data_IF_616122806056
#
_entry.id   IF_616122806056
#
_cell.length_a   1.000
_cell.length_b   1.000
_cell.length_c   1.000
_cell.angle_alpha   90.00
_cell.angle_beta   90.00
_cell.angle_gamma   90.00
#
_symmetry.space_group_name_H-M   'P 1'
#
loop_
_entity.id
_entity.type
_entity.pdbx_description
1 polymer ?
#
# COMPACT_ATOMS: atom_id res chain seq x y z
N UNK A 1 -20.08 -11.78 9.63
CA UNK A 1 -19.04 -11.33 11.05
C UNK A 1 -18.38 -10.50 10.22
N UNK A 2 -17.60 -9.83 10.99
CA UNK A 2 -16.85 -7.99 10.57
C UNK A 2 -15.62 -8.34 10.66
N UNK A 3 -14.40 -8.44 10.21
CA UNK A 3 -13.08 -8.41 10.03
C UNK A 3 -12.44 -7.07 9.88
N UNK A 4 -11.38 -7.09 10.38
CA UNK A 4 -10.46 -5.91 9.96
C UNK A 4 -9.00 -6.26 9.49
N UNK A 5 -8.52 -5.43 8.22
CA UNK A 5 -7.34 -5.57 8.09
C UNK A 5 -6.64 -4.75 7.78
N UNK A 6 -5.41 -3.62 8.13
CA UNK A 6 -5.32 -2.43 8.00
C UNK A 6 -3.49 -2.39 7.59
N UNK A 7 -2.81 -2.84 6.69
CA UNK A 7 -1.51 -3.02 6.73
C UNK A 7 -0.61 -1.63 6.72
N UNK A 8 0.71 -1.70 7.13
CA UNK A 8 1.67 -0.56 7.57
C UNK A 8 2.54 -1.68 7.61
N UNK A 9 3.78 -0.41 7.19
CA UNK A 9 4.97 -0.86 7.21
C UNK A 9 6.35 -0.06 8.11
N UNK A 10 5.94 0.07 8.81
CA UNK A 10 6.50 1.32 9.70
C UNK A 10 6.57 0.71 11.23
N UNK A 11 5.16 0.30 11.30
CA UNK A 11 4.49 0.64 12.41
C UNK A 11 4.12 1.56 13.34
N UNK A 12 4.66 1.55 14.75
CA UNK A 12 4.81 2.54 15.48
C UNK A 12 6.01 3.01 16.04
N UNK A 13 6.78 3.02 14.69
CA UNK A 13 8.13 3.74 14.93
C UNK A 13 7.82 4.97 15.47
N UNK A 14 7.41 6.20 15.51
CA UNK A 14 7.35 7.63 15.80
C UNK A 14 7.27 7.40 17.46
N UNK A 15 6.51 6.22 18.12
CA UNK A 15 5.98 6.40 18.96
C UNK A 15 7.53 5.75 19.73
N UNK A 16 8.10 4.62 19.11
CA UNK A 16 8.96 4.06 19.55
C UNK A 16 10.38 4.89 20.17
N UNK A 17 10.38 5.62 18.91
CA UNK A 17 11.52 7.09 18.74
C UNK A 17 11.10 7.91 19.90
N UNK A 18 10.06 8.24 20.64
CA UNK A 18 9.65 9.35 21.48
C UNK A 18 9.95 8.29 22.95
N UNK A 19 9.39 7.10 23.00
CA UNK A 19 9.94 6.20 24.37
C UNK A 19 11.43 6.07 24.18
N UNK A 20 12.22 5.91 23.21
CA UNK A 20 13.79 5.43 23.16
C UNK A 20 14.39 6.68 23.49
N UNK A 21 13.92 8.22 24.06
CA UNK A 21 14.71 9.49 24.19
C UNK A 21 14.04 9.26 25.37
N UNK A 22 12.85 9.25 25.77
CA UNK A 22 12.65 8.50 27.78
C UNK A 22 13.30 7.55 28.58
N UNK A 23 13.58 6.43 27.44
CA UNK A 23 14.56 5.77 28.22
C UNK A 23 15.43 6.22 28.35
N UNK A 24 16.44 7.01 27.39
CA UNK A 24 17.80 6.73 27.34
C UNK A 24 17.90 7.87 28.44
N UNK A 25 16.79 9.19 29.04
CA UNK A 25 17.10 10.10 29.58
C UNK A 25 16.54 9.88 31.17
N UNK A 26 15.70 9.08 31.18
CA UNK A 26 14.66 9.10 32.53
C UNK A 26 14.60 7.64 32.83
N UNK A 27 15.24 6.71 32.15
CA UNK A 27 15.83 5.21 32.61
C UNK A 27 14.02 3.94 32.39
N UNK A 28 14.09 3.16 32.25
CA UNK A 28 13.22 1.66 31.86
C UNK A 28 11.56 2.53 32.81
N UNK A 29 11.87 2.67 33.92
CA UNK A 29 10.45 3.02 34.82
C UNK A 29 9.33 4.26 33.93
N UNK A 30 10.43 4.75 33.59
CA UNK A 30 9.71 6.17 32.86
C UNK A 30 9.18 5.50 31.36
N UNK A 31 9.11 4.74 30.85
CA UNK A 31 9.01 4.23 29.51
C UNK A 31 7.36 4.00 29.67
N UNK A 32 6.23 4.55 28.49
CA UNK A 32 4.62 4.31 28.76
C UNK A 32 4.33 2.68 28.60
N UNK A 33 3.80 2.40 29.39
CA UNK A 33 3.32 1.27 29.27
C UNK A 33 2.17 0.49 28.16
N UNK A 34 1.87 1.94 27.59
CA UNK A 34 0.99 1.56 26.30
C UNK A 34 2.02 1.50 24.66
N UNK A 35 3.11 1.53 25.00
CA UNK A 35 3.83 1.45 24.12
C UNK A 35 3.92 0.43 23.73
N UNK A 36 3.69 -1.04 24.39
CA UNK A 36 3.94 -2.49 23.88
C UNK A 36 2.82 -2.80 23.12
N UNK A 37 1.31 -2.06 23.27
CA UNK A 37 0.32 -2.63 22.15
C UNK A 37 0.05 -1.49 21.32
N UNK A 38 1.21 -0.61 21.48
CA UNK A 38 0.93 0.55 19.81
C UNK A 38 2.26 0.43 19.33
N UNK A 39 3.23 -0.17 19.54
CA UNK A 39 4.29 0.04 18.50
C UNK A 39 4.29 -1.16 17.60
N UNK A 40 3.58 -2.41 17.74
CA UNK A 40 2.99 -3.75 16.96
C UNK A 40 2.38 -3.39 15.41
N UNK A 41 2.75 -3.82 14.39
CA UNK A 41 2.27 -3.57 12.96
C UNK A 41 0.86 -3.73 13.16
N UNK A 42 -0.04 -4.59 14.07
CA UNK A 42 -1.38 -4.55 13.92
C UNK A 42 -2.56 -3.78 14.96
N UNK A 43 -1.27 -2.93 15.40
CA UNK A 43 -2.19 -2.17 16.41
C UNK A 43 -3.28 -1.14 15.79
N UNK A 44 -2.77 -0.87 14.84
CA UNK A 44 -4.30 0.16 13.89
C UNK A 44 -5.66 -1.30 14.04
N UNK A 45 -5.23 -2.38 13.00
CA UNK A 45 -6.51 -3.26 12.74
C UNK A 45 -7.11 -3.41 14.41
N UNK A 46 -6.37 -3.73 15.34
CA UNK A 46 -6.39 -3.79 16.88
C UNK A 46 -7.72 -2.75 17.07
N UNK A 47 -6.64 -1.37 16.93
CA UNK A 47 -7.71 -0.20 17.72
C UNK A 47 -9.24 -0.49 16.64
N UNK A 48 -8.82 -0.28 15.33
CA UNK A 48 -10.54 -0.08 14.68
C UNK A 48 -11.85 -1.58 14.96
N UNK A 49 -10.42 -2.67 15.48
CA UNK A 49 -11.57 -3.80 15.92
C UNK A 49 -12.30 -3.53 17.33
N UNK A 50 -11.49 -2.89 18.04
CA UNK A 50 -11.90 -2.18 18.93
C UNK A 50 -12.93 -1.21 19.40
N UNK A 51 -12.94 -0.61 18.26
CA UNK A 51 -13.43 0.59 18.28
C UNK A 51 -15.20 0.18 17.33
N UNK A 52 -15.14 -0.57 16.53
CA UNK A 52 -16.31 -1.04 15.98
C UNK A 52 -16.80 -2.48 16.88
N UNK A 53 -16.32 -2.74 18.16
CA UNK A 53 -16.47 -4.54 18.45
C UNK A 53 -16.92 -5.51 17.43
N UNK A 54 -15.65 -5.16 16.33
CA UNK A 54 -15.46 -6.42 15.16
C UNK A 54 -14.71 -7.12 15.79
N UNK A 55 -15.12 -8.77 15.70
CA UNK A 55 -14.88 -10.00 16.04
C UNK A 55 -14.85 -10.73 15.11
N UNK A 56 -14.37 -10.72 13.60
CA UNK A 56 -13.80 -11.32 13.23
C UNK A 56 -12.35 -11.38 12.88
N UNK A 57 -11.97 -11.43 11.41
CA UNK A 57 -10.47 -11.70 11.39
C UNK A 57 -10.06 -10.30 11.43
N UNK A 58 -8.76 -10.46 11.86
CA UNK A 58 -7.88 -9.34 12.72
C UNK A 58 -6.69 -9.24 12.35
N UNK A 59 -5.70 -8.82 11.34
CA UNK A 59 -4.69 -8.76 11.76
C UNK A 59 -4.24 -7.71 10.59
N UNK A 60 -2.81 -7.38 10.69
CA UNK A 60 -1.86 -6.32 9.20
C UNK A 60 -0.73 -6.88 8.91
N UNK A 61 -0.86 -6.94 7.16
CA UNK A 61 0.28 -7.50 6.38
C UNK A 61 1.35 -5.95 6.14
N UNK A 62 2.17 -6.63 6.27
CA UNK A 62 3.20 -5.74 6.08
C UNK A 62 4.20 -6.41 4.84
N UNK A 63 4.38 -6.02 3.76
CA UNK A 63 4.73 -5.98 2.70
C UNK A 63 5.57 -4.49 1.72
N UNK A 64 5.77 -3.28 2.72
CA UNK A 64 6.72 -2.47 2.09
C UNK A 64 4.88 -1.31 1.74
N UNK A 65 5.61 -0.64 0.54
CA UNK A 65 5.08 -0.32 -0.31
C UNK A 65 3.38 -0.62 -0.99
N UNK A 66 3.09 -2.13 -0.55
CA UNK A 66 2.49 -2.76 -1.06
C UNK A 66 0.97 -2.87 -0.09
N UNK A 67 1.57 -2.93 1.23
CA UNK A 67 0.82 -3.42 2.57
C UNK A 67 -0.54 -2.64 2.38
N UNK A 68 -1.17 -1.70 2.23
CA UNK A 68 -2.26 -1.62 1.75
C UNK A 68 -3.31 -2.11 0.73
N UNK A 69 -2.61 -2.43 -0.48
CA UNK A 69 -3.17 -3.39 -1.82
C UNK A 69 -3.32 -4.53 -1.41
N UNK A 70 -2.40 -4.99 -0.20
CA UNK A 70 -2.73 -6.19 0.04
C UNK A 70 -3.93 -6.71 1.17
N UNK A 71 -3.71 -5.73 1.94
CA UNK A 71 -4.48 -5.77 2.67
C UNK A 71 -6.43 -5.37 2.33
N UNK A 72 -6.22 -4.80 1.19
CA UNK A 72 -7.32 -5.10 0.56
C UNK A 72 -7.72 -6.39 -0.68
N UNK A 73 -6.26 -6.46 -0.79
CA UNK A 73 -6.52 -8.03 -1.51
C UNK A 73 -6.95 -9.10 -0.83
N UNK A 74 -5.94 -9.20 0.39
CA UNK A 74 -6.18 -10.18 1.86
C UNK A 74 -7.66 -10.27 2.09
N UNK A 75 -8.69 -9.15 2.23
CA UNK A 75 -9.38 -8.81 2.83
C UNK A 75 -10.87 -9.96 1.48
N UNK A 76 -10.49 -9.27 0.09
CA UNK A 76 -11.43 -9.89 -0.88
C UNK A 76 -11.35 -11.15 -0.68
N UNK A 77 -10.18 -12.04 -0.69
CA UNK A 77 -10.19 -13.23 -0.52
C UNK A 77 -10.99 -14.08 0.81
N UNK A 78 -10.85 -13.22 1.86
CA UNK A 78 -11.38 -13.67 3.11
C UNK A 78 -13.00 -13.79 2.78
N UNK A 79 -13.64 -12.82 2.00
CA UNK A 79 -15.12 -12.58 1.78
C UNK A 79 -15.08 -13.95 1.00
N UNK A 80 -14.54 -13.59 -0.23
CA UNK A 80 -14.58 -14.86 -1.40
C UNK A 80 -14.59 -16.35 -0.86
N UNK A 81 -13.54 -16.53 0.24
CA UNK A 81 -13.79 -17.44 1.00
C UNK A 81 -14.70 -18.19 1.88
N UNK A 82 -15.24 -17.29 1.98
CA UNK A 82 -16.43 -17.36 3.67
C UNK A 82 -16.34 -17.17 4.22
N UNK A 83 -15.08 -16.83 4.69
CA UNK A 83 -14.53 -16.71 6.00
C UNK A 83 -15.06 -14.64 6.58
N UNK A 84 -15.65 -14.30 6.06
CA UNK A 84 -16.32 -13.09 6.39
C UNK A 84 -17.17 -12.52 5.47
N UNK A 85 -18.03 -11.51 6.07
CA UNK A 85 -18.76 -10.93 5.22
C UNK A 85 -19.17 -10.16 4.97
N UNK A 86 -17.81 -9.16 5.97
CA UNK A 86 -17.59 -7.83 5.98
C UNK A 86 -16.09 -7.37 6.45
N UNK A 87 -15.52 -6.69 5.81
CA UNK A 87 -14.40 -6.62 6.03
C UNK A 87 -14.29 -5.07 5.78
N UNK A 88 -13.02 -4.48 6.94
CA UNK A 88 -12.66 -2.84 6.79
C UNK A 88 -11.42 -3.16 6.54
N UNK A 89 -10.68 -2.34 5.47
CA UNK A 89 -9.24 -3.18 4.82
C UNK A 89 -8.85 -1.75 4.61
N UNK A 90 -7.41 -1.46 4.33
CA UNK A 90 -6.67 -0.56 3.84
C UNK A 90 -5.41 -0.55 4.26
N UNK A 91 -5.19 0.63 4.61
CA UNK A 91 -3.26 1.13 5.03
C UNK A 91 -3.44 2.40 5.52
N UNK A 92 -2.15 2.35 6.56
CA UNK A 92 -2.03 2.96 7.39
C UNK A 92 -0.30 3.83 7.16
N UNK A 93 0.02 4.93 7.03
CA UNK A 93 1.24 5.15 7.75
C UNK A 93 1.69 6.78 7.76
N UNK A 94 2.81 6.48 9.02
CA UNK A 94 3.10 8.01 9.73
C UNK A 94 4.77 7.96 9.96
N UNK A 95 5.19 8.09 8.41
CA UNK A 95 6.86 7.57 7.97
C UNK A 95 7.43 9.14 8.21
N UNK A 96 7.15 10.09 8.51
CA UNK A 96 7.74 11.69 8.41
C UNK A 96 8.45 11.29 10.11
N UNK A 97 9.04 10.89 10.34
CA UNK A 97 10.39 10.98 11.14
C UNK A 97 11.92 10.97 10.82
N UNK A 98 13.04 12.12 11.75
CA UNK A 98 14.06 11.62 11.42
C UNK A 98 14.61 10.88 10.80
N UNK A 99 14.57 9.91 11.34
CA UNK A 99 15.28 8.67 11.43
C UNK A 99 15.27 8.00 10.47
N UNK A 100 13.74 7.99 9.46
CA UNK A 100 13.46 7.63 8.12
C UNK A 100 13.71 8.55 7.37
N UNK A 101 13.33 9.70 7.44
CA UNK A 101 13.75 10.45 6.25
C UNK A 101 15.23 10.10 6.30
N UNK A 102 16.11 10.10 7.24
CA UNK A 102 17.57 9.69 6.84
C UNK A 102 18.62 8.55 6.06
N UNK A 103 17.31 7.29 6.55
CA UNK A 103 17.54 6.27 6.43
C UNK A 103 17.29 6.45 4.57
N UNK A 104 15.99 6.78 4.07
CA UNK A 104 15.47 6.82 3.11
C UNK A 104 16.42 7.60 2.04
N UNK A 105 16.86 8.65 2.52
CA UNK A 105 17.91 9.46 2.11
C UNK A 105 19.44 9.16 1.99
N UNK A 106 19.52 8.00 2.90
CA UNK A 106 21.05 7.32 2.55
C UNK A 106 20.82 6.37 1.48
N UNK A 107 19.59 5.55 0.98
CA UNK A 107 19.75 4.80 -0.26
C UNK A 107 19.63 5.58 -1.30
N UNK A 108 19.37 6.59 -1.07
CA UNK A 108 18.73 7.65 -2.53
C UNK A 108 17.91 7.47 -3.31
N UNK A 109 16.37 7.27 -2.50
CA UNK A 109 15.16 7.25 -2.99
C UNK A 109 14.29 8.63 -2.82
N UNK A 110 15.10 9.30 -2.09
CA UNK A 110 13.84 10.88 -1.57
C UNK A 110 14.60 11.78 -2.83
N UNK A 111 13.27 12.39 -3.32
CA UNK A 111 13.90 13.47 -4.04
C UNK A 111 14.80 14.52 -2.83
N UNK A 112 15.60 15.35 -3.97
CA UNK A 112 16.38 16.03 -3.28
C UNK A 112 16.19 17.75 -3.91
N UNK A 113 15.12 18.16 -4.59
CA UNK A 113 14.27 18.71 -4.55
C UNK A 113 14.05 19.85 -3.36
N UNK A 114 14.46 20.61 -2.92
CA UNK A 114 13.80 21.04 -1.78
C UNK A 114 13.55 22.79 -2.25
N UNK A 115 14.00 23.48 -3.50
CA UNK A 115 13.21 24.29 -3.90
C UNK A 115 12.21 23.63 -5.61
N UNK A 116 11.22 24.58 -4.99
CA UNK A 116 9.66 24.26 -5.30
C UNK A 116 8.85 23.00 -5.22
N UNK A 117 8.79 22.52 -3.90
CA UNK A 117 8.80 21.15 -3.68
C UNK A 117 7.21 20.77 -4.02
N UNK A 118 6.30 21.10 -4.46
CA UNK A 118 4.42 21.07 -5.13
C UNK A 118 5.26 20.53 -6.60
N UNK A 119 6.46 20.50 -6.90
CA UNK A 119 6.90 19.65 -8.25
C UNK A 119 7.70 18.48 -7.89
N UNK A 120 8.58 18.27 -6.73
CA UNK A 120 9.48 17.48 -6.50
C UNK A 120 9.10 16.18 -7.03
N UNK A 121 7.79 15.90 -6.41
CA UNK A 121 7.31 14.38 -6.76
C UNK A 121 6.65 14.55 -7.98
N UNK A 122 7.46 14.11 -9.04
CA UNK A 122 7.58 13.94 -11.00
C UNK A 122 7.33 12.68 -11.60
N UNK A 123 6.58 11.95 -11.11
CA UNK A 123 6.12 10.36 -11.74
C UNK A 123 6.45 10.20 -13.26
N UNK A 124 7.21 9.59 -13.73
CA UNK A 124 7.55 9.31 -15.09
C UNK A 124 8.32 10.42 -15.59
N UNK A 125 8.11 11.54 -14.86
CA UNK A 125 8.94 13.23 -15.64
C UNK A 125 10.48 12.28 -16.20
N UNK A 126 11.15 13.22 -17.44
CA UNK A 126 12.20 13.26 -17.42
C UNK A 126 13.45 13.82 -16.21
N UNK A 127 13.39 14.41 -15.18
CA UNK A 127 14.03 15.17 -14.46
C UNK A 127 13.96 14.55 -13.34
N UNK A 128 12.96 13.53 -12.91
CA UNK A 128 12.29 12.54 -11.59
C UNK A 128 13.75 12.49 -10.91
N UNK A 129 13.75 12.87 -9.52
CA UNK A 129 15.16 12.48 -9.14
C UNK A 129 14.23 11.80 -7.43
N UNK A 130 13.47 11.05 -7.26
CA UNK A 130 13.36 10.31 -5.88
C UNK A 130 11.86 10.55 -5.94
N UNK A 131 11.05 9.90 -4.60
CA UNK A 131 10.15 10.19 -4.19
C UNK A 131 9.88 11.10 -2.82
N UNK A 132 8.77 11.64 -3.22
CA UNK A 132 8.61 12.66 -1.42
C UNK A 132 7.84 11.83 -0.22
N UNK A 133 8.37 11.81 0.31
CA UNK A 133 8.10 10.88 2.00
C UNK A 133 6.36 12.30 2.54
N UNK A 134 5.39 10.79 2.16
CA UNK A 134 4.06 11.78 2.76
C UNK A 134 3.69 10.75 3.73
N UNK A 135 2.51 11.12 4.77
CA UNK A 135 1.40 10.35 5.97
C UNK A 135 0.28 10.33 5.42
N UNK A 136 -0.37 9.26 5.91
CA UNK A 136 -1.87 9.09 6.01
C UNK A 136 -2.63 8.02 6.03
N UNK A 137 -3.67 7.86 5.82
CA UNK A 137 -4.40 6.93 5.87
C UNK A 137 -5.35 6.76 5.03
N UNK A 138 -5.88 5.33 4.17
CA UNK A 138 -7.22 5.00 3.66
C UNK A 138 -7.34 3.66 3.90
N UNK A 139 -8.83 3.65 4.33
CA UNK A 139 -9.78 2.33 4.44
C UNK A 139 -10.96 2.01 3.50
N UNK A 140 -11.50 1.48 3.47
CA UNK A 140 -12.66 0.73 2.78
C UNK A 140 -13.30 -0.41 3.38
N UNK A 141 -14.93 -0.21 3.44
CA UNK A 141 -15.83 -1.13 3.84
C UNK A 141 -16.31 -2.37 2.60
N UNK A 142 -15.72 -3.33 2.70
CA UNK A 142 -15.54 -4.25 1.60
C UNK A 142 -16.45 -5.37 2.09
N UNK A 143 -17.37 -5.85 1.12
CA UNK A 143 -18.42 -6.97 1.69
C UNK A 143 -18.93 -7.72 0.60
N UNK A 144 -19.78 -9.36 1.32
CA UNK A 144 -19.71 -10.16 -0.03
C UNK A 144 -21.27 -9.04 -0.88
N UNK A 145 -21.08 -9.55 -1.98
CA UNK A 145 -22.17 -8.42 -3.20
C UNK A 145 -23.73 -8.59 -2.24
N UNK A 146 -23.91 -10.13 -1.97
CA UNK A 146 -25.62 -10.67 -2.08
C UNK A 146 -25.85 -10.03 -0.44
N UNK A 147 -25.26 -10.00 0.59
CA UNK A 147 -25.28 -9.12 1.63
C UNK A 147 -25.39 -7.80 1.45
N UNK A 148 -24.51 -6.83 0.63
CA UNK A 148 -24.48 -5.49 0.30
C UNK A 148 -26.45 -5.44 -0.20
N UNK A 149 -26.16 -5.94 -1.16
CA UNK A 149 -27.73 -5.68 -2.39
C UNK A 149 -28.88 -6.25 -1.19
N UNK A 150 -28.85 -7.27 -0.13
CA UNK A 150 -29.78 -7.72 0.88
C UNK A 150 -29.90 -6.18 1.62
N UNK A 151 -29.13 -5.81 2.46
CA UNK A 151 -29.16 -4.35 3.12
C UNK A 151 -29.58 -3.12 2.38
N UNK A 152 -29.31 -3.26 1.56
CA UNK A 152 -29.51 -2.17 0.49
C UNK A 152 -28.35 -1.06 0.64
N UNK A 153 -27.29 -1.58 0.64
CA UNK A 153 -26.08 -0.55 0.88
C UNK A 153 -25.57 0.05 -0.61
N UNK A 154 -25.40 1.27 -0.59
CA UNK A 154 -24.18 1.83 -1.80
C UNK A 154 -23.18 1.39 -1.77
N UNK A 155 -23.19 1.04 -3.61
CA UNK A 155 -22.00 0.07 -4.17
C UNK A 155 -21.12 1.11 -4.86
N UNK A 156 -19.99 1.07 -4.63
CA UNK A 156 -19.06 2.27 -5.32
C UNK A 156 -18.70 1.35 -6.12
N UNK A 157 -17.89 0.37 -6.51
CA UNK A 157 -17.27 -0.76 -7.23
C UNK A 157 -17.05 -1.76 -6.62
N UNK A 158 -16.66 -2.90 -7.31
CA UNK A 158 -16.23 -4.32 -7.24
C UNK A 158 -15.14 -4.57 -7.34
N UNK A 159 -14.52 -5.06 -6.43
CA UNK A 159 -12.96 -5.53 -6.64
C UNK A 159 -13.10 -7.46 -7.20
N UNK A 160 -12.96 -7.21 -8.63
CA UNK A 160 -12.88 -8.54 -9.60
C UNK A 160 -11.85 -9.31 -9.35
N UNK A 161 -10.38 -8.60 -8.88
CA UNK A 161 -9.12 -9.71 -8.82
C UNK A 161 -7.98 -9.34 -8.04
N UNK A 162 -7.41 -9.80 -7.44
CA UNK A 162 -6.16 -9.04 -6.77
C UNK A 162 -4.94 -10.50 -6.98
N UNK A 163 -3.96 -10.19 -6.90
CA UNK A 163 -2.17 -10.70 -6.86
C UNK A 163 -1.55 -10.20 -6.19
N UNK A 164 -0.29 -10.92 -5.63
CA UNK A 164 0.72 -10.60 -5.30
C UNK A 164 1.87 -11.71 -5.54
N UNK A 165 3.07 -10.77 -5.93
CA UNK A 165 4.06 -11.44 -6.32
C UNK A 165 5.59 -10.91 -5.54
N UNK A 166 6.54 -11.64 -5.73
CA UNK A 166 8.07 -11.15 -5.30
C UNK A 166 8.71 -11.39 -6.60
N UNK A 167 9.74 -9.86 -6.29
CA UNK A 167 10.56 -10.14 -7.53
C UNK A 167 11.96 -10.78 -7.75
N UNK A 168 12.42 -11.39 -6.23
CA UNK A 168 13.05 -12.02 -5.91
C UNK A 168 14.95 -11.55 -6.56
N UNK A 169 15.02 -10.37 -6.58
CA UNK A 169 16.12 -9.83 -7.10
C UNK A 169 16.71 -9.39 -6.60
N UNK A 170 16.57 -8.22 -5.96
CA UNK A 170 17.61 -7.17 -4.93
C UNK A 170 16.42 -6.35 -4.02
N UNK A 171 17.05 -6.14 -2.39
CA UNK A 171 16.30 -5.91 -1.81
C UNK A 171 15.65 -4.40 -1.72
N UNK A 172 16.38 -3.74 -2.32
CA UNK A 172 15.48 -2.65 -2.21
C UNK A 172 15.38 -1.90 -4.33
N UNK A 173 16.07 -2.53 -5.32
CA UNK A 173 15.61 -2.09 -6.57
C UNK A 173 14.99 -3.14 -7.68
N UNK A 174 13.58 -2.77 -7.71
CA UNK A 174 12.82 -3.17 -8.91
C UNK A 174 13.66 -4.20 -9.71
N UNK A 175 13.10 -5.68 -9.81
CA UNK A 175 13.48 -6.47 -11.48
C UNK A 175 13.88 -4.83 -12.48
N UNK A 176 14.67 -5.24 -13.25
CA UNK A 176 15.27 -4.40 -14.36
C UNK A 176 14.01 -3.93 -15.30
N UNK A 177 13.34 -5.47 -15.84
CA UNK A 177 12.31 -5.36 -16.74
C UNK A 177 10.95 -5.55 -16.18
N UNK A 178 10.74 -5.21 -14.55
CA UNK A 178 9.58 -5.15 -14.68
C UNK A 178 8.70 -6.47 -14.36
N UNK A 179 9.61 -7.26 -14.49
CA UNK A 179 9.16 -9.14 -14.46
C UNK A 179 8.53 -9.59 -14.00
N UNK A 180 8.83 -9.29 -12.69
CA UNK A 180 7.38 -9.17 -11.17
C UNK A 180 6.14 -8.70 -11.22
N UNK A 181 6.36 -7.32 -11.50
CA UNK A 181 5.30 -6.42 -11.78
C UNK A 181 4.09 -6.57 -12.66
N UNK A 182 4.39 -7.84 -14.54
CA UNK A 182 4.12 -7.75 -15.14
C UNK A 182 3.57 -8.99 -14.72
N UNK A 183 4.33 -9.95 -13.66
CA UNK A 183 3.22 -11.32 -13.61
C UNK A 183 2.20 -11.10 -12.42
N UNK A 184 2.45 -10.20 -11.43
CA UNK A 184 0.91 -9.88 -11.21
C UNK A 184 0.18 -8.95 -11.81
N UNK A 185 0.29 -8.25 -12.63
CA UNK A 185 -0.92 -7.54 -13.70
C UNK A 185 -1.34 -9.03 -13.98
N UNK A 186 -0.51 -10.20 -14.75
CA UNK A 186 -1.44 -10.40 -15.85
C UNK A 186 -1.99 -12.21 -14.75
N UNK A 187 -1.61 -12.46 -13.36
CA UNK A 187 -2.49 -12.82 -12.45
C UNK A 187 -3.49 -12.13 -11.73
N UNK A 188 -3.61 -11.10 -12.01
CA UNK A 188 -4.63 -10.09 -11.71
C UNK A 188 -5.87 -10.15 -12.57
N UNK A 189 -5.49 -9.82 -13.39
CA UNK A 189 -6.49 -10.13 -14.78
C UNK A 189 -7.01 -11.38 -15.22
N UNK A 190 -6.11 -12.36 -14.90
CA UNK A 190 -6.59 -13.79 -14.87
C UNK A 190 -7.72 -14.54 -13.91
N UNK A 191 -7.24 -13.60 -12.38
CA UNK A 191 -8.35 -14.12 -11.64
C UNK A 191 -9.31 -13.06 -11.61
N UNK A 192 -9.46 -12.00 -12.10
CA UNK A 192 -10.78 -11.25 -12.70
C UNK A 192 -11.25 -11.42 -13.93
N UNK A 193 -11.06 -12.39 -14.85
CA UNK A 193 -11.58 -13.20 -16.14
C UNK A 193 -11.29 -12.06 -17.11
N UNK A 194 -10.11 -10.95 -17.01
CA UNK A 194 -10.19 -9.52 -18.02
C UNK A 194 -9.13 -9.98 -18.82
N UNK A 195 -9.47 -9.52 -20.01
CA UNK A 195 -8.35 -8.90 -20.69
C UNK A 195 -7.68 -7.88 -20.81
N UNK A 196 -6.41 -7.30 -21.74
CA UNK A 196 -6.05 -5.77 -21.27
C UNK A 196 -6.81 -5.05 -21.79
N UNK A 197 -7.76 -5.46 -22.77
CA UNK A 197 -8.38 -4.11 -23.63
C UNK A 197 -9.90 -4.46 -22.87
N UNK A 198 -10.06 -5.48 -21.34
CA UNK A 198 -11.08 -4.44 -20.62
C UNK A 198 -10.94 -3.34 -19.80
N UNK A 199 -9.71 -3.27 -19.92
CA UNK A 199 -9.01 -2.02 -18.49
C UNK A 199 -8.96 -0.71 -19.09
N UNK A 200 -9.75 0.26 -18.44
CA UNK A 200 -9.58 1.57 -19.01
C UNK A 200 -8.86 2.94 -18.34
N UNK A 201 -8.52 2.12 -16.99
CA UNK A 201 -7.59 3.32 -16.23
C UNK A 201 -6.34 2.46 -15.73
N UNK A 202 -5.24 3.06 -15.07
CA UNK A 202 -3.79 2.66 -14.31
C UNK A 202 -3.67 3.78 -13.52
N UNK A 203 -3.82 3.32 -12.39
CA UNK A 203 -3.29 3.80 -11.08
C UNK A 203 -1.94 3.40 -10.94
N UNK A 204 -0.87 3.94 -11.05
CA UNK A 204 0.69 3.31 -11.18
C UNK A 204 0.85 3.71 -9.95
N UNK A 205 1.84 2.77 -9.00
CA UNK A 205 2.33 3.05 -8.57
C UNK A 205 3.64 4.22 -8.29
N UNK A 206 4.26 4.26 -9.83
CA UNK A 206 4.64 5.91 -9.83
C UNK A 206 5.08 6.74 -9.33
N UNK A 207 6.58 6.15 -8.31
CA UNK A 207 7.38 6.48 -7.15
C UNK A 207 8.25 7.61 -7.82
N UNK A 208 8.17 8.09 -8.82
CA UNK A 208 8.87 9.06 -9.44
C UNK A 208 10.55 8.75 -8.99
N UNK A 209 10.89 7.60 -8.61
CA UNK A 209 12.11 6.88 -8.86
C UNK A 209 12.78 6.70 -10.27
N UNK A 210 14.08 6.46 -10.87
CA UNK A 210 14.45 6.45 -11.69
C UNK A 210 14.00 5.24 -11.97
N UNK A 211 14.64 4.23 -11.07
CA UNK A 211 14.10 2.44 -11.93
C UNK A 211 13.10 2.04 -11.64
N UNK A 212 12.00 2.68 -10.58
CA UNK A 212 10.85 1.94 -10.47
C UNK A 212 10.02 2.44 -11.54
N UNK A 213 9.68 3.57 -12.17
CA UNK A 213 8.79 4.03 -13.00
C UNK A 213 9.38 3.66 -14.54
N UNK A 214 10.59 3.58 -14.54
CA UNK A 214 10.84 2.36 -16.10
C UNK A 214 10.64 1.13 -16.00
N UNK A 215 10.81 0.46 -14.97
CA UNK A 215 10.74 -0.74 -14.72
C UNK A 215 8.91 -1.04 -14.73
N UNK A 216 8.29 -0.54 -13.86
CA UNK A 216 6.69 -0.22 -14.29
C UNK A 216 6.37 0.08 -15.32
N UNK A 217 6.75 0.71 -16.29
CA UNK A 217 6.46 1.15 -17.94
C UNK A 217 6.56 0.23 -18.56
N UNK A 218 7.78 -0.73 -18.11
CA UNK A 218 8.10 -1.77 -19.12
C UNK A 218 6.81 -2.92 -18.91
N UNK A 219 6.62 -3.02 -17.37
CA UNK A 219 5.83 -4.06 -16.73
C UNK A 219 4.31 -4.06 -17.71
N UNK A 220 3.98 -3.26 -17.69
CA UNK A 220 2.61 -2.30 -18.26
C UNK A 220 2.62 -2.35 -19.67
N UNK A 221 3.39 -2.13 -19.91
CA UNK A 221 3.75 -2.52 -21.97
C UNK A 221 3.93 -3.81 -22.41
N UNK A 222 4.72 -4.69 -21.75
CA UNK A 222 4.48 -5.86 -21.71
C UNK A 222 3.37 -6.78 -21.24
N UNK A 223 2.25 -6.45 -20.42
CA UNK A 223 1.04 -7.08 -20.75
C UNK A 223 0.05 -6.45 -21.09
N UNK A 224 -0.24 -5.28 -21.82
CA UNK A 224 -1.18 -4.78 -22.64
C UNK A 224 -0.83 -4.35 -24.06
N UNK A 225 0.33 -4.62 -24.21
CA UNK A 225 1.08 -5.11 -25.78
C UNK A 225 1.37 -3.37 -26.18
N UNK A 226 1.24 -3.07 -27.64
CA UNK A 226 1.77 -2.13 -28.39
C UNK A 226 0.16 -1.42 -28.86
N UNK A 227 -1.05 -1.96 -28.63
CA UNK A 227 -2.26 -1.35 -28.78
C UNK A 227 -3.05 -0.77 -27.37
N UNK A 228 -3.14 -1.45 -26.69
CA UNK A 228 -3.94 -1.36 -25.73
C UNK A 228 -2.85 -0.17 -24.79
N UNK A 229 -1.31 -0.41 -24.01
CA UNK A 229 -0.54 0.22 -23.80
C UNK A 229 -0.39 1.45 -24.23
N UNK A 230 -0.91 1.98 -25.41
CA UNK A 230 -0.75 3.44 -25.59
C UNK A 230 -2.11 4.25 -25.53
N UNK A 231 -3.43 3.13 -25.71
CA UNK A 231 -4.65 3.50 -25.66
C UNK A 231 -4.93 3.50 -24.02
N UNK A 232 -4.91 3.34 -22.72
CA UNK A 232 -4.91 3.03 -21.43
C UNK A 232 -4.37 4.43 -20.25
N UNK A 233 -5.18 5.44 -20.41
CA UNK A 233 -5.08 6.58 -19.40
C UNK A 233 -4.15 5.68 -17.91
N UNK A 234 -2.79 6.69 -17.86
CA UNK A 234 -1.98 6.34 -16.74
C UNK A 234 -2.41 7.32 -15.79
N UNK A 235 -2.54 7.35 -14.64
CA UNK A 235 -1.84 8.21 -13.81
C UNK A 235 -1.07 7.77 -12.34
N UNK A 236 -0.68 8.43 -11.37
CA UNK A 236 0.00 8.34 -10.30
C UNK A 236 -0.65 9.22 -9.24
N UNK A 237 -1.13 8.81 -7.87
CA UNK A 237 -1.84 9.72 -7.30
C UNK A 237 -0.59 10.00 -6.52
N UNK A 238 0.34 9.82 -6.41
CA UNK A 238 1.78 10.32 -5.63
C UNK A 238 1.75 11.43 -6.54
N UNK A 239 1.49 12.18 -7.47
CA UNK A 239 1.79 13.36 -8.19
C UNK A 239 0.78 14.21 -7.63
N UNK A 240 0.76 15.44 -6.72
CA UNK A 240 0.37 16.36 -5.70
C UNK A 240 0.63 18.20 -6.36
#
# INVERSE_FOLDING_TARGET
>A
ETGVIIGNSVCGLLSVCGQFKVLNEAGPRRVSPILAPTMTGDAASVQVSLILGAKGLSYSPSSACSSGSDAIGQAYQAIRAGDAKVMVAGGTEAPIAPIILAAFNAIHALSRRNNGVQAACRPFDAERDGFVLGEGAAVMVIEDASYAVERGAPILAEIVGYSSTSDAFHLTQPSPDGEGAARALRLALKRADLSPSDIDYINAHGTATLLNDRAETRAIKSVFGKHDAYRIPISASTHV
#
